data_IF_383336571903
#
_entry.id   IF_383336571903
#
_cell.length_a   1.000
_cell.length_b   1.000
_cell.length_c   1.000
_cell.angle_alpha   90.00
_cell.angle_beta   90.00
_cell.angle_gamma   90.00
#
_symmetry.space_group_name_H-M   'P 1'
#
loop_
_entity.id
_entity.type
_entity.pdbx_description
1 polymer ?
#
# COMPACT_ATOMS: atom_id res chain seq x y z
N UNK A 1 -23.35 6.19 -45.37
CA UNK A 1 -22.87 7.63 -44.60
C UNK A 1 -22.17 6.89 -43.44
N UNK A 2 -20.90 7.19 -42.90
CA UNK A 2 -19.97 6.81 -42.64
C UNK A 2 -19.98 7.57 -41.19
N UNK A 3 -20.05 7.30 -39.80
CA UNK A 3 -19.90 8.26 -38.33
C UNK A 3 -18.55 7.39 -38.15
N UNK A 4 -17.57 7.95 -38.05
CA UNK A 4 -15.99 7.13 -37.23
C UNK A 4 -16.26 7.80 -35.84
N UNK A 5 -16.48 6.85 -34.96
CA UNK A 5 -15.85 7.61 -33.77
C UNK A 5 -14.48 7.28 -33.46
N UNK A 6 -13.79 8.41 -32.77
CA UNK A 6 -12.65 9.35 -32.50
C UNK A 6 -12.02 8.22 -31.10
N UNK A 7 -10.89 8.11 -31.55
CA UNK A 7 -9.45 7.74 -30.78
C UNK A 7 -9.67 7.96 -29.42
N UNK A 8 -9.51 6.47 -28.45
CA UNK A 8 -9.18 6.81 -27.15
C UNK A 8 -7.95 7.51 -27.31
N UNK A 9 -7.75 8.47 -26.77
CA UNK A 9 -6.16 9.17 -25.81
C UNK A 9 -5.46 7.70 -24.66
N UNK A 10 -4.78 7.24 -25.42
CA UNK A 10 -3.79 6.57 -24.23
C UNK A 10 -2.91 7.46 -23.75
N UNK A 11 -3.22 7.68 -22.30
CA UNK A 11 -2.51 8.19 -21.85
C UNK A 11 -1.25 7.58 -21.27
N UNK A 12 0.08 7.32 -21.36
CA UNK A 12 1.01 6.72 -20.73
C UNK A 12 1.37 7.57 -19.28
N UNK A 13 0.94 6.37 -18.12
CA UNK A 13 1.37 6.82 -16.59
C UNK A 13 2.52 5.85 -16.42
N UNK A 14 3.51 7.29 -16.42
CA UNK A 14 5.05 7.07 -16.12
C UNK A 14 5.23 6.30 -14.90
N UNK A 15 5.61 4.95 -15.04
CA UNK A 15 6.12 4.09 -13.99
C UNK A 15 7.15 4.30 -13.03
N UNK A 16 6.85 4.92 -11.89
CA UNK A 16 7.72 5.13 -10.81
C UNK A 16 7.32 3.98 -10.11
N UNK A 17 8.60 2.81 -10.07
CA UNK A 17 9.18 1.81 -9.40
C UNK A 17 10.10 2.37 -8.31
N UNK A 18 9.17 2.86 -7.03
CA UNK A 18 10.35 2.38 -6.00
C UNK A 18 10.67 1.48 -5.22
N UNK A 19 12.02 0.86 -5.51
CA UNK A 19 12.54 -0.14 -4.81
C UNK A 19 13.27 0.49 -3.63
N UNK A 20 12.74 0.48 -2.50
CA UNK A 20 13.43 0.27 -0.95
C UNK A 20 14.18 -0.42 -0.50
N UNK A 21 15.82 -0.47 -0.80
CA UNK A 21 16.34 -1.72 -0.64
C UNK A 21 16.26 -1.70 0.83
N UNK A 22 16.46 -3.05 0.83
CA UNK A 22 17.67 -4.33 1.99
C UNK A 22 18.41 -3.82 1.95
N UNK A 23 18.95 -3.73 3.17
CA UNK A 23 20.70 -4.06 3.32
C UNK A 23 21.09 -5.16 3.79
N UNK A 24 21.53 -6.36 2.83
CA UNK A 24 21.85 -7.31 3.29
C UNK A 24 23.13 -7.07 3.67
N UNK A 25 24.51 -7.65 4.20
CA UNK A 25 25.25 -7.16 4.78
C UNK A 25 26.05 -8.85 4.35
N UNK A 26 26.52 -8.90 3.58
CA UNK A 26 27.31 -10.05 2.99
C UNK A 26 28.96 -10.08 3.40
N UNK A 27 29.61 -10.29 4.27
CA UNK A 27 31.12 -10.74 4.64
C UNK A 27 31.51 -11.79 3.74
N UNK A 28 32.26 -10.87 2.73
CA UNK A 28 33.06 -12.14 1.34
C UNK A 28 34.31 -12.25 2.35
N UNK A 29 34.69 -13.31 2.86
CA UNK A 29 36.34 -13.75 2.72
C UNK A 29 36.56 -13.85 1.17
N UNK A 30 37.71 -13.39 1.12
CA UNK A 30 39.08 -13.95 0.14
C UNK A 30 39.82 -15.06 0.37
N UNK A 31 39.57 -15.13 -1.30
CA UNK A 31 40.31 -16.71 -1.22
C UNK A 31 40.65 -16.52 -2.99
N UNK A 32 41.85 -16.28 -3.15
CA UNK A 32 42.58 -16.37 -4.38
C UNK A 32 42.53 -17.84 -5.00
N UNK A 33 42.91 -17.98 -6.42
CA UNK A 33 43.33 -19.06 -7.47
C UNK A 33 42.83 -19.27 -8.82
N UNK A 34 44.10 -18.45 -9.72
CA UNK A 34 44.57 -18.95 -10.78
C UNK A 34 44.27 -18.49 -11.80
N UNK A 35 44.62 -18.18 -12.78
CA UNK A 35 44.13 -17.89 -14.11
C UNK A 35 44.46 -20.05 -15.09
N UNK A 36 43.60 -19.53 -16.08
CA UNK A 36 43.56 -20.93 -16.87
C UNK A 36 44.05 -20.38 -18.40
N UNK A 37 44.84 -20.67 -19.14
CA UNK A 37 45.74 -20.40 -20.75
C UNK A 37 44.30 -21.35 -21.77
N UNK A 38 44.30 -20.32 -22.62
CA UNK A 38 44.06 -21.14 -24.02
C UNK A 38 44.29 -20.41 -25.00
N UNK A 39 44.53 -21.38 -25.91
CA UNK A 39 45.19 -21.10 -27.40
C UNK A 39 44.60 -20.01 -27.81
N UNK A 40 45.84 -19.36 -29.01
CA UNK A 40 45.89 -18.61 -29.79
C UNK A 40 45.48 -19.01 -31.31
N UNK A 41 44.60 -18.85 -31.96
CA UNK A 41 44.11 -19.20 -33.19
C UNK A 41 44.40 -17.69 -33.97
N UNK A 42 44.62 -17.21 -35.08
CA UNK A 42 45.14 -16.37 -35.84
C UNK A 42 43.49 -16.02 -36.39
N UNK A 43 43.30 -14.77 -36.23
CA UNK A 43 42.23 -14.37 -37.42
C UNK A 43 42.66 -14.18 -39.01
N UNK A 44 41.78 -14.43 -40.42
CA UNK A 44 41.95 -13.93 -41.35
C UNK A 44 41.74 -12.32 -41.85
N UNK A 45 42.24 -11.81 -42.99
CA UNK A 45 42.28 -10.47 -42.95
C UNK A 45 41.57 -10.13 -43.49
N UNK A 46 40.91 -8.94 -42.76
CA UNK A 46 40.80 -7.56 -42.67
C UNK A 46 39.33 -6.95 -43.87
N UNK A 47 38.04 -7.19 -43.38
CA UNK A 47 37.07 -6.71 -44.15
C UNK A 47 37.20 -4.83 -42.85
N UNK A 48 37.52 -4.11 -43.38
CA UNK A 48 37.46 -2.86 -42.38
C UNK A 48 35.68 -2.14 -42.43
N UNK A 49 35.45 -2.45 -40.92
CA UNK A 49 33.87 -2.18 -40.93
C UNK A 49 33.93 -0.50 -40.87
N UNK A 50 33.28 0.68 -41.65
CA UNK A 50 33.16 1.61 -41.60
C UNK A 50 32.50 2.03 -39.72
N UNK A 51 33.58 2.60 -38.80
CA UNK A 51 32.92 2.92 -37.79
C UNK A 51 31.85 3.73 -37.67
N UNK A 52 30.46 3.85 -37.27
CA UNK A 52 29.82 5.08 -37.41
C UNK A 52 30.18 6.20 -36.34
N UNK A 53 30.46 7.12 -36.64
CA UNK A 53 30.84 8.00 -35.70
C UNK A 53 29.61 7.54 -34.29
N UNK A 54 30.60 7.89 -33.06
CA UNK A 54 29.48 7.46 -31.98
C UNK A 54 29.10 8.80 -31.71
N UNK A 55 27.40 8.90 -31.74
CA UNK A 55 26.99 10.30 -30.95
C UNK A 55 27.46 10.91 -29.41
N UNK A 56 27.85 11.84 -29.49
CA UNK A 56 28.49 12.46 -28.24
C UNK A 56 27.26 13.17 -27.22
N UNK A 57 26.68 12.12 -26.71
CA UNK A 57 25.33 12.24 -25.83
C UNK A 57 26.24 13.18 -24.45
N UNK A 58 25.52 14.67 -24.36
CA UNK A 58 26.04 15.57 -23.70
C UNK A 58 25.52 14.54 -21.97
N UNK A 59 26.17 14.29 -20.82
CA UNK A 59 26.39 13.71 -20.03
C UNK A 59 25.70 14.99 -18.78
N UNK A 60 25.42 16.00 -19.10
CA UNK A 60 24.38 16.77 -18.55
C UNK A 60 23.25 16.29 -17.72
N UNK A 61 23.46 15.77 -16.58
CA UNK A 61 21.99 15.52 -15.88
C UNK A 61 20.93 16.42 -16.22
N UNK A 62 19.70 15.93 -16.81
CA UNK A 62 18.66 17.12 -16.54
C UNK A 62 18.42 17.44 -15.60
N UNK A 63 18.02 18.99 -15.58
CA UNK A 63 17.80 19.79 -14.54
C UNK A 63 16.67 19.29 -13.88
N UNK A 64 16.86 19.21 -12.62
CA UNK A 64 15.42 18.23 -11.66
C UNK A 64 14.15 19.05 -12.53
N UNK A 65 13.31 18.15 -12.25
CA UNK A 65 12.23 18.17 -13.13
C UNK A 65 11.47 19.37 -11.76
N UNK A 66 11.32 20.70 -12.62
CA UNK A 66 10.52 21.45 -11.46
C UNK A 66 9.03 21.10 -10.77
N UNK A 67 9.68 21.19 -9.74
CA UNK A 67 8.34 20.42 -8.65
C UNK A 67 6.90 21.38 -8.83
N UNK A 68 6.39 20.22 -9.56
CA UNK A 68 5.37 21.49 -9.93
C UNK A 68 4.38 21.72 -8.76
N UNK A 69 3.99 22.89 -8.62
CA UNK A 69 3.02 22.96 -7.59
C UNK A 69 1.65 23.08 -8.12
N UNK A 70 0.77 22.24 -7.21
CA UNK A 70 -0.56 21.67 -7.36
C UNK A 70 -1.09 23.15 -7.68
N UNK A 71 -2.22 23.44 -8.30
CA UNK A 71 -3.22 24.72 -8.73
C UNK A 71 -4.50 24.23 -8.10
N UNK A 72 -5.03 23.41 -7.90
CA UNK A 72 -5.78 22.43 -6.80
C UNK A 72 -5.58 22.64 -5.43
N UNK A 73 -6.57 22.14 -4.64
CA UNK A 73 -6.68 22.11 -3.24
C UNK A 73 -6.52 20.39 -3.25
N UNK A 74 -5.64 19.86 -2.88
CA UNK A 74 -5.02 18.34 -2.99
C UNK A 74 -5.56 18.07 -1.56
N UNK A 75 -6.01 18.82 -0.45
CA UNK A 75 -6.03 18.62 0.65
C UNK A 75 -4.88 17.40 1.63
N UNK A 76 -3.72 17.91 0.61
CA UNK A 76 -2.39 17.09 1.24
C UNK A 76 -1.94 19.19 2.38
N UNK A 77 -2.04 18.23 3.79
CA UNK A 77 -1.31 19.30 4.87
C UNK A 77 -0.44 18.55 5.84
N UNK A 78 0.49 18.22 5.02
CA UNK A 78 1.37 17.10 6.03
C UNK A 78 1.98 18.32 7.25
N UNK A 79 1.81 17.12 8.51
CA UNK A 79 2.31 18.29 9.61
C UNK A 79 1.41 18.91 10.62
N UNK A 80 0.07 19.14 10.31
CA UNK A 80 -1.05 19.93 10.43
C UNK A 80 -2.32 19.58 10.79
N UNK A 81 -2.19 18.49 10.70
CA UNK A 81 -3.45 17.70 11.23
C UNK A 81 -3.57 18.26 12.44
N UNK A 82 -5.19 17.42 13.46
CA UNK A 82 -5.48 17.94 14.43
C UNK A 82 -4.71 17.59 15.71
N UNK A 83 -4.22 18.22 16.46
CA UNK A 83 -3.30 17.71 17.91
C UNK A 83 -3.92 17.10 18.67
N UNK A 84 -5.24 17.18 18.27
CA UNK A 84 -6.46 15.93 19.08
C UNK A 84 -7.28 15.17 18.84
N UNK A 85 -7.30 14.34 19.89
CA UNK A 85 -8.35 13.03 19.23
C UNK A 85 -9.74 13.66 19.65
N UNK A 86 -10.79 13.71 18.28
CA UNK A 86 -12.14 13.86 18.55
C UNK A 86 -12.97 12.53 19.39
N UNK A 87 -13.37 12.17 20.25
CA UNK A 87 -14.18 10.64 21.29
C UNK A 87 -15.09 9.93 20.07
N UNK A 88 -14.53 8.78 20.10
CA UNK A 88 -14.78 7.93 19.14
C UNK A 88 -15.91 7.73 19.86
N UNK A 89 -17.04 7.52 18.60
CA UNK A 89 -18.55 7.03 19.17
C UNK A 89 -18.49 5.68 19.91
N UNK A 90 -19.23 5.51 21.12
CA UNK A 90 -19.05 3.99 21.77
C UNK A 90 -19.72 2.90 21.19
N UNK A 91 -20.69 3.03 20.50
CA UNK A 91 -21.17 2.39 19.03
C UNK A 91 -20.39 1.78 18.26
N UNK A 92 -19.14 2.84 17.62
CA UNK A 92 -18.21 2.30 17.05
C UNK A 92 -17.46 1.43 17.48
N UNK A 93 -16.95 1.38 19.01
CA UNK A 93 -15.78 1.18 19.69
C UNK A 93 -16.47 -0.20 19.76
N UNK A 94 -17.53 -0.54 20.03
CA UNK A 94 -18.28 -2.05 20.55
C UNK A 94 -18.01 -2.72 19.29
N UNK A 95 -18.81 -2.39 17.94
CA UNK A 95 -18.71 -3.38 16.51
C UNK A 95 -17.48 -3.34 16.65
N UNK A 96 -16.38 -2.66 16.29
CA UNK A 96 -14.88 -2.77 16.18
C UNK A 96 -14.18 -3.91 17.02
N UNK A 97 -14.42 -3.63 18.19
CA UNK A 97 -14.15 -4.88 19.34
C UNK A 97 -14.78 -5.75 19.21
N UNK A 98 -15.58 -6.00 19.01
CA UNK A 98 -16.46 -7.26 18.60
C UNK A 98 -16.12 -8.30 17.61
N UNK A 99 -16.40 -7.04 16.63
CA UNK A 99 -15.17 -7.98 15.12
C UNK A 99 -13.86 -8.40 15.28
N UNK A 100 -13.10 -8.00 16.14
CA UNK A 100 -11.66 -8.41 16.59
C UNK A 100 -12.02 -9.22 17.56
N UNK A 101 -12.20 -9.76 18.61
CA UNK A 101 -12.57 -10.32 19.57
C UNK A 101 -12.93 -11.62 18.22
N UNK A 102 -13.76 -11.72 17.23
CA UNK A 102 -14.19 -12.52 16.77
C UNK A 102 -12.87 -13.11 16.00
N UNK A 103 -12.28 -12.05 15.37
CA UNK A 103 -11.02 -12.57 14.34
C UNK A 103 -9.82 -13.30 15.45
N UNK A 104 -9.83 -12.56 16.66
CA UNK A 104 -8.81 -12.83 17.55
C UNK A 104 -9.17 -14.66 17.66
N UNK A 105 -9.82 -14.82 18.37
CA UNK A 105 -10.37 -16.27 18.76
C UNK A 105 -10.33 -17.58 17.55
N UNK A 106 -10.86 -16.93 16.14
CA UNK A 106 -10.81 -17.79 15.20
C UNK A 106 -9.52 -18.01 14.90
N UNK A 107 -8.26 -16.67 14.58
CA UNK A 107 -6.80 -16.86 14.57
C UNK A 107 -6.18 -17.82 15.35
N UNK A 108 -6.13 -17.41 17.38
CA UNK A 108 -5.72 -18.27 17.82
C UNK A 108 -6.30 -20.18 17.77
N UNK A 109 -7.43 -20.08 17.55
CA UNK A 109 -7.44 -21.58 16.83
C UNK A 109 -6.93 -22.21 15.86
N UNK A 110 -6.95 -21.58 14.59
CA UNK A 110 -7.14 -22.08 13.37
C UNK A 110 -5.38 -21.48 13.00
N UNK A 111 -5.08 -20.28 12.95
CA UNK A 111 -3.96 -19.99 12.67
C UNK A 111 -2.89 -18.81 12.86
N UNK A 112 -2.47 -19.67 14.43
CA UNK A 112 -1.68 -19.01 15.58
C UNK A 112 -0.32 -18.49 14.87
N UNK A 113 0.16 -18.96 13.91
CA UNK A 113 1.07 -17.77 12.98
C UNK A 113 0.48 -16.35 12.82
N UNK A 114 -0.40 -16.56 12.07
CA UNK A 114 -1.03 -15.40 11.91
C UNK A 114 -1.69 -14.55 12.79
N UNK A 115 -2.39 -15.04 14.23
CA UNK A 115 -2.96 -14.55 15.23
C UNK A 115 -1.53 -13.96 16.23
N UNK A 116 0.23 -14.75 16.14
CA UNK A 116 0.94 -13.78 16.84
C UNK A 116 1.73 -12.44 15.88
N UNK A 117 1.04 -12.19 14.52
CA UNK A 117 1.45 -11.16 14.00
C UNK A 117 0.83 -9.63 14.14
N UNK A 118 -0.42 -9.89 15.04
CA UNK A 118 -1.45 -8.79 15.54
C UNK A 118 -0.30 -7.86 16.49
N UNK A 119 -0.19 -7.04 16.26
CA UNK A 119 0.79 -6.14 16.95
C UNK A 119 -0.07 -5.29 18.17
N UNK A 120 0.03 -5.36 19.31
CA UNK A 120 -0.24 -4.89 20.61
C UNK A 120 -1.21 -3.05 20.37
N UNK A 121 -2.08 -3.05 21.05
CA UNK A 121 -2.57 -1.24 20.57
C UNK A 121 -1.49 -0.51 20.66
N UNK A 122 -2.35 0.19 19.48
CA UNK A 122 -1.54 1.56 19.69
C UNK A 122 -1.50 2.40 20.76
N UNK A 123 -0.74 3.67 21.32
CA UNK A 123 -1.17 4.97 22.44
C UNK A 123 -1.95 5.28 21.76
N UNK A 124 -3.04 6.62 22.76
CA UNK A 124 -3.36 7.53 21.86
C UNK A 124 -2.34 9.11 21.88
N UNK A 125 -1.20 8.86 22.12
CA UNK A 125 -0.22 9.87 22.15
C UNK A 125 0.06 9.60 20.81
N UNK A 126 0.35 8.23 19.99
CA UNK A 126 0.92 7.58 18.37
C UNK A 126 -0.10 8.36 17.93
N UNK A 127 -1.34 7.53 18.19
CA UNK A 127 -2.25 7.81 16.94
C UNK A 127 -2.76 9.74 16.87
N UNK A 128 -2.14 10.23 17.86
CA UNK A 128 -2.72 11.75 17.75
C UNK A 128 -1.68 12.66 16.94
N UNK A 129 -0.28 11.78 17.38
CA UNK A 129 0.65 11.89 16.35
C UNK A 129 0.86 11.70 14.97
N UNK A 130 0.18 10.32 14.61
CA UNK A 130 -0.31 10.15 13.47
C UNK A 130 -1.14 11.00 12.87
N UNK A 131 -2.20 11.59 13.20
CA UNK A 131 -3.24 12.85 12.86
C UNK A 131 -2.13 13.95 12.42
N UNK A 132 -1.23 14.50 13.30
CA UNK A 132 -0.86 15.41 12.63
C UNK A 132 -0.42 15.36 11.99
N UNK A 133 1.09 14.12 11.79
CA UNK A 133 1.67 13.86 10.56
C UNK A 133 0.56 13.88 9.68
N UNK A 134 -0.23 13.11 9.04
CA UNK A 134 -0.87 12.80 7.98
C UNK A 134 -1.50 13.73 7.79
N UNK A 135 -2.19 14.83 8.53
CA UNK A 135 -2.77 16.55 8.06
C UNK A 135 -4.24 16.28 8.00
N UNK A 136 -4.58 15.33 8.48
CA UNK A 136 -5.86 14.70 8.52
C UNK A 136 -6.71 14.47 10.11
N UNK A 137 -7.70 14.50 10.05
CA UNK A 137 -8.88 13.32 11.08
C UNK A 137 -8.74 12.10 11.43
N UNK A 138 -8.06 11.24 11.55
CA UNK A 138 -8.40 9.87 11.79
C UNK A 138 -9.66 9.37 11.47
N UNK A 139 -10.26 8.74 10.86
CA UNK A 139 -12.06 7.98 11.24
C UNK A 139 -11.65 7.25 12.49
N UNK A 140 -13.16 7.82 12.96
CA UNK A 140 -13.29 7.05 14.56
C UNK A 140 -13.01 5.72 14.57
N UNK A 141 -13.40 4.88 13.13
CA UNK A 141 -13.32 3.43 13.27
C UNK A 141 -12.03 3.31 13.01
N UNK A 142 -10.88 3.57 12.49
CA UNK A 142 -9.56 3.30 12.51
C UNK A 142 -9.06 3.29 13.73
N UNK A 143 -9.23 4.72 14.52
CA UNK A 143 -9.00 4.51 16.17
C UNK A 143 -9.36 3.94 16.71
N UNK A 144 -10.62 3.29 16.52
CA UNK A 144 -10.71 2.38 17.00
C UNK A 144 -10.03 1.02 17.21
N UNK A 145 -10.17 0.75 15.57
CA UNK A 145 -8.89 -0.50 15.58
C UNK A 145 -7.72 -0.37 15.69
N UNK A 146 -6.80 0.85 16.09
CA UNK A 146 -5.28 1.08 16.29
C UNK A 146 -5.52 0.58 17.70
N UNK A 147 -6.50 1.30 18.29
CA UNK A 147 -6.48 0.82 19.84
C UNK A 147 -6.87 -0.33 20.52
N UNK A 148 -6.69 -1.64 19.45
CA UNK A 148 -6.94 -2.41 19.49
C UNK A 148 -5.30 -3.59 19.26
N UNK A 149 -5.13 -3.17 18.19
CA UNK A 149 -4.22 -3.41 17.44
C UNK A 149 -3.44 -2.26 16.32
N UNK A 150 -1.64 -2.49 16.65
CA UNK A 150 -1.49 -1.05 16.06
C UNK A 150 -0.95 -1.92 14.70
N UNK A 151 -1.35 -2.13 13.94
CA UNK A 151 -1.50 -2.46 12.40
C UNK A 151 -0.71 -4.45 12.94
N UNK A 152 -0.07 -4.72 12.03
CA UNK A 152 0.57 -6.22 11.98
C UNK A 152 1.87 -6.19 12.20
N UNK A 153 2.52 -7.04 12.71
CA UNK A 153 4.50 -6.93 12.04
C UNK A 153 5.55 -7.17 10.86
N UNK A 154 4.71 -7.05 9.89
CA UNK A 154 4.81 -6.95 8.11
C UNK A 154 4.35 -7.75 7.47
N UNK A 155 4.52 -8.49 6.01
CA UNK A 155 3.98 -8.65 4.71
C UNK A 155 4.00 -10.27 4.91
N UNK A 156 3.45 -10.56 4.38
CA UNK A 156 3.68 -12.31 4.11
C UNK A 156 2.51 -13.29 5.35
N UNK A 157 2.95 -14.01 6.31
CA UNK A 157 2.18 -15.45 7.26
C UNK A 157 1.38 -13.42 8.08
N UNK A 158 1.16 -12.47 8.03
CA UNK A 158 1.03 -11.68 9.08
C UNK A 158 -0.59 -11.71 8.00
N UNK A 159 -1.83 -11.25 9.42
CA UNK A 159 -2.81 -10.70 9.26
C UNK A 159 -3.04 -10.10 8.03
N UNK A 160 -4.10 -10.41 6.85
CA UNK A 160 -4.56 -9.72 6.05
C UNK A 160 -6.00 -9.52 6.23
N UNK A 161 -6.78 -8.41 6.52
CA UNK A 161 -7.92 -8.28 5.54
C UNK A 161 -8.46 -8.82 4.29
N UNK A 162 -9.20 -9.61 3.90
CA UNK A 162 -9.58 -9.77 2.47
C UNK A 162 -8.82 -9.01 1.48
N UNK A 163 -8.62 -9.67 0.10
CA UNK A 163 -7.81 -10.58 0.34
C UNK A 163 -6.04 -10.50 0.33
N UNK A 164 -5.74 -9.28 0.23
CA UNK A 164 -4.40 -9.35 0.89
C UNK A 164 -4.21 -7.86 1.32
N UNK A 165 -4.94 -7.25 2.34
CA UNK A 165 -4.75 -6.28 2.69
C UNK A 165 -4.31 -5.99 4.19
N UNK A 166 -2.68 -5.98 4.54
CA UNK A 166 -2.41 -5.85 5.70
C UNK A 166 -2.68 -4.36 6.55
N UNK A 167 -3.34 -4.44 7.62
CA UNK A 167 -3.68 -3.74 8.58
C UNK A 167 -2.56 -2.35 8.79
N UNK A 168 -2.76 -1.06 8.57
CA UNK A 168 -1.36 -0.34 8.63
C UNK A 168 -1.27 -0.03 10.23
N UNK A 169 -0.05 -0.14 10.38
CA UNK A 169 0.10 0.78 12.14
C UNK A 169 -0.04 2.05 11.88
N UNK A 170 0.02 2.52 13.19
CA UNK A 170 -0.30 4.07 13.49
C UNK A 170 0.84 4.81 12.84
N UNK A 171 2.20 4.44 12.78
CA UNK A 171 3.45 4.59 11.71
C UNK A 171 3.20 4.87 10.19
N UNK A 172 2.72 3.91 10.01
CA UNK A 172 2.85 3.04 8.44
C UNK A 172 1.53 4.10 7.93
N UNK A 173 0.43 4.45 8.48
CA UNK A 173 -0.58 5.43 8.26
C UNK A 173 -0.09 6.61 7.63
N UNK A 174 0.98 7.48 8.81
CA UNK A 174 1.80 8.60 8.15
C UNK A 174 2.52 8.21 7.33
N UNK A 175 3.22 7.62 7.40
CA UNK A 175 4.36 7.27 6.50
C UNK A 175 3.66 7.30 4.77
N UNK A 176 3.13 6.21 4.57
CA UNK A 176 1.66 6.22 3.66
C UNK A 176 1.04 7.37 2.83
N UNK A 177 0.21 8.32 3.98
CA UNK A 177 0.03 9.82 3.62
C UNK A 177 0.93 10.65 3.30
N UNK A 178 1.77 10.81 3.78
CA UNK A 178 3.12 11.52 3.51
C UNK A 178 3.75 10.91 1.90
N UNK A 179 4.23 9.77 1.79
CA UNK A 179 4.43 9.54 0.49
C UNK A 179 3.78 9.35 -0.80
N UNK A 180 2.05 8.93 -0.88
CA UNK A 180 1.35 9.19 -1.50
C UNK A 180 0.89 10.88 -1.49
N UNK A 181 0.97 11.80 -0.59
CA UNK A 181 1.11 13.05 -0.69
C UNK A 181 1.92 13.75 -1.50
N UNK A 182 3.30 12.99 -1.55
CA UNK A 182 4.52 13.25 -2.64
C UNK A 182 4.55 13.14 -3.90
N UNK A 183 4.08 11.45 -3.87
CA UNK A 183 4.16 11.35 -5.17
C UNK A 183 2.77 12.39 -6.02
N UNK A 184 1.31 12.46 -5.45
CA UNK A 184 0.53 13.34 -5.80
C UNK A 184 0.85 14.99 -6.76
N UNK A 185 1.63 15.02 -5.77
CA UNK A 185 2.12 16.52 -6.14
C UNK A 185 3.29 16.79 -7.33
N UNK A 186 3.75 15.41 -7.35
CA UNK A 186 4.34 14.99 -8.87
C UNK A 186 4.26 14.58 -9.88
N UNK A 187 2.37 13.94 -9.89
CA UNK A 187 1.95 13.70 -10.93
C UNK A 187 1.37 14.77 -11.58
N UNK A 188 0.69 15.46 -10.31
CA UNK A 188 -0.26 16.97 -11.27
C UNK A 188 -1.64 17.25 -10.43
N UNK A 189 -2.31 18.14 -11.01
CA UNK A 189 -3.82 18.43 -10.62
C UNK A 189 -4.95 17.51 -11.02
N UNK A 190 -4.43 16.89 -12.23
CA UNK A 190 -5.45 15.57 -12.65
C UNK A 190 -5.33 14.49 -11.63
N UNK A 191 -4.46 13.86 -11.13
CA UNK A 191 -4.49 13.35 -10.26
C UNK A 191 -5.08 13.28 -9.00
N UNK A 192 -5.45 14.98 -8.41
CA UNK A 192 -5.80 14.94 -7.14
C UNK A 192 -7.51 14.59 -7.55
N UNK A 193 -7.73 13.62 -6.36
CA UNK A 193 -9.70 13.05 -5.89
C UNK A 193 -9.13 12.25 -6.72
N UNK A 194 -9.04 11.81 -8.07
CA UNK A 194 -8.79 10.59 -9.01
C UNK A 194 -7.96 9.22 -8.63
N UNK A 195 -6.39 9.79 -8.17
CA UNK A 195 -5.86 8.61 -7.61
C UNK A 195 -5.50 9.23 -6.78
N UNK A 196 -5.30 10.35 -6.12
CA UNK A 196 -5.38 10.60 -4.25
C UNK A 196 -5.66 11.88 -4.26
N UNK A 197 -6.17 11.79 -2.91
CA UNK A 197 -6.21 13.31 -1.84
C UNK A 197 -5.90 13.28 -0.74
N UNK A 198 -5.11 14.39 -0.07
CA UNK A 198 -4.87 14.30 1.40
C UNK A 198 -5.48 13.77 2.78
N UNK A 199 -7.10 13.54 2.27
CA UNK A 199 -7.87 13.15 3.29
C UNK A 199 -8.47 12.00 3.01
N UNK A 200 -7.83 10.97 2.31
CA UNK A 200 -7.96 9.84 1.92
C UNK A 200 -6.83 9.28 3.10
N UNK A 201 -7.29 8.17 4.10
CA UNK A 201 -7.03 8.01 4.90
C UNK A 201 -6.50 6.54 5.12
N UNK A 202 -5.13 6.13 4.80
CA UNK A 202 -4.00 4.93 4.66
C UNK A 202 -4.73 3.85 6.00
N UNK A 203 -5.18 2.35 5.51
CA UNK A 203 -5.62 1.81 6.64
C UNK A 203 -5.30 0.50 6.45
N UNK A 204 -4.90 -0.12 5.45
CA UNK A 204 -3.96 -0.91 4.76
C UNK A 204 -3.36 -1.30 3.84
N UNK A 205 -2.01 -2.02 3.37
CA UNK A 205 -1.22 -2.15 2.20
C UNK A 205 -1.19 -3.53 2.43
N UNK A 206 -1.11 -3.68 0.67
CA UNK A 206 -0.75 -4.94 0.15
C UNK A 206 0.29 -5.11 -0.45
N UNK A 207 1.38 -4.22 -0.28
CA UNK A 207 2.91 -5.05 -0.13
C UNK A 207 3.37 -4.71 -1.58
N UNK A 208 2.13 -4.44 -2.81
CA UNK A 208 2.26 -4.11 -4.23
C UNK A 208 2.23 -2.70 -4.20
N UNK A 209 2.30 -1.78 -3.43
CA UNK A 209 1.78 -0.38 -4.03
C UNK A 209 0.40 -0.15 -3.68
N UNK A 210 -0.27 -1.10 -3.98
CA UNK A 210 -1.74 -0.64 -3.26
C UNK A 210 -2.12 -0.69 -1.88
N UNK A 211 -3.40 -0.68 -1.90
CA UNK A 211 -4.20 -0.51 -0.48
C UNK A 211 -5.10 0.06 -0.37
N UNK A 212 -6.00 0.07 1.17
CA UNK A 212 -7.26 0.40 1.48
C UNK A 212 -7.15 1.85 2.31
N UNK A 213 -7.89 2.50 1.89
CA UNK A 213 -8.16 3.81 2.20
C UNK A 213 -9.66 4.54 3.38
N UNK A 214 -9.96 5.40 3.76
CA UNK A 214 -10.78 6.09 4.37
C UNK A 214 -11.28 7.11 3.96
N UNK A 215 -12.32 7.59 3.01
CA UNK A 215 -12.05 8.94 2.15
C UNK A 215 -12.80 10.19 3.29
N UNK A 216 -12.07 10.43 4.01
CA UNK A 216 -12.48 11.64 5.00
C UNK A 216 -13.28 12.72 4.60
N UNK A 217 -13.05 13.38 3.43
CA UNK A 217 -13.81 14.41 2.59
C UNK A 217 -14.77 14.99 3.52
N UNK A 218 -16.19 13.93 3.51
CA UNK A 218 -16.90 14.23 4.33
C UNK A 218 -17.43 14.04 5.71
N UNK A 219 -16.24 13.91 6.24
CA UNK A 219 -16.07 13.20 7.53
C UNK A 219 -16.54 11.57 8.22
N UNK A 220 -17.29 10.90 6.83
CA UNK A 220 -17.99 9.42 7.24
C UNK A 220 -16.78 8.81 6.93
N UNK A 221 -15.74 8.77 6.25
CA UNK A 221 -14.95 7.45 6.65
C UNK A 221 -15.26 6.28 5.26
N UNK A 222 -15.61 6.75 4.13
CA UNK A 222 -16.03 6.16 3.33
C UNK A 222 -15.07 5.08 3.02
N UNK A 223 -14.96 3.58 2.82
CA UNK A 223 -13.67 2.87 2.41
C UNK A 223 -13.70 2.70 1.06
N UNK A 224 -12.56 2.78 0.77
CA UNK A 224 -12.00 2.29 -0.59
C UNK A 224 -10.79 1.51 -0.76
N UNK A 225 -10.08 1.57 -1.66
CA UNK A 225 -8.57 0.97 -2.27
C UNK A 225 -8.15 1.98 -3.41
N UNK A 226 -7.04 2.10 -3.37
CA UNK A 226 -5.97 2.77 -3.73
C UNK A 226 -5.24 1.44 -5.05
N UNK A 227 -5.25 2.37 -6.53
CA UNK A 227 -4.35 1.37 -7.25
C UNK A 227 -3.11 2.02 -7.57
N UNK A 228 -2.00 1.68 -7.08
CA UNK A 228 -0.56 2.85 -7.57
C UNK A 228 -0.03 3.10 -9.29
N UNK A 229 -1.36 2.32 -9.72
CA UNK A 229 -1.06 2.00 -11.65
C UNK A 229 -2.57 2.86 -12.11
N UNK A 230 -3.29 3.24 -11.29
CA UNK A 230 -5.10 2.97 -11.36
C UNK A 230 -5.45 4.25 -11.09
N UNK A 231 -6.61 4.19 -10.40
CA UNK A 231 -7.18 5.27 -9.80
C UNK A 231 -8.17 4.80 -8.84
N UNK A 232 -8.65 5.83 -8.01
CA UNK A 232 -9.04 4.98 -6.31
C UNK A 232 -10.39 4.35 -6.81
N UNK A 233 -10.67 3.19 -5.89
CA UNK A 233 -11.82 2.94 -6.44
C UNK A 233 -12.93 2.20 -4.98
N UNK A 234 -14.09 2.18 -5.12
CA UNK A 234 -15.43 2.28 -3.91
C UNK A 234 -16.26 0.91 -4.34
N UNK A 235 -16.63 0.22 -5.86
CA UNK A 235 -17.50 -0.44 -5.79
C UNK A 235 -17.26 -1.66 -5.62
N UNK A 236 -16.15 -2.31 -4.92
CA UNK A 236 -16.23 -3.78 -4.61
C UNK A 236 -16.05 -3.76 -3.17
N UNK A 237 -16.08 -2.63 -2.40
CA UNK A 237 -15.60 -2.44 -0.75
C UNK A 237 -16.96 -2.06 0.14
N UNK A 238 -17.31 -2.70 1.13
CA UNK A 238 -18.00 -2.36 2.10
C UNK A 238 -17.78 -1.41 2.30
N UNK A 239 -19.39 -0.44 3.07
CA UNK A 239 -18.96 1.36 3.42
C UNK A 239 -18.02 1.72 4.46
N UNK A 240 -17.70 0.76 5.34
CA UNK A 240 -17.05 1.03 6.59
C UNK A 240 -16.12 0.05 6.39
N UNK A 241 -14.85 0.31 7.51
CA UNK A 241 -13.59 -0.52 7.84
C UNK A 241 -14.52 -1.69 8.78
N UNK A 242 -15.32 -1.27 9.82
CA UNK A 242 -16.29 -1.93 10.77
C UNK A 242 -17.27 -2.79 10.10
N UNK A 243 -17.96 -2.48 8.80
CA UNK A 243 -17.96 -3.30 8.45
C UNK A 243 -17.16 -4.67 7.55
N UNK A 244 -16.18 -3.94 6.98
CA UNK A 244 -15.25 -5.12 6.69
C UNK A 244 -15.11 -6.26 7.66
N UNK A 245 -14.07 -5.47 8.47
CA UNK A 245 -14.03 -6.55 9.85
C UNK A 245 -15.22 -7.22 10.44
N UNK A 246 -16.43 -6.99 10.32
CA UNK A 246 -17.37 -7.89 10.65
C UNK A 246 -17.50 -8.80 9.20
N UNK A 247 -17.35 -8.44 8.38
CA UNK A 247 -17.90 -9.48 6.97
C UNK A 247 -16.62 -10.36 7.64
N UNK A 248 -15.27 -10.17 7.62
CA UNK A 248 -14.17 -11.00 8.00
C UNK A 248 -14.34 -11.73 8.72
N UNK A 249 -14.38 -11.35 9.98
CA UNK A 249 -15.00 -11.99 11.07
C UNK A 249 -16.02 -13.56 10.87
N UNK A 250 -16.88 -13.12 9.59
CA UNK A 250 -18.58 -13.89 9.53
C UNK A 250 -17.59 -14.98 8.85
N UNK A 251 -16.92 -14.89 7.54
CA UNK A 251 -16.35 -15.35 6.99
C UNK A 251 -14.83 -16.52 7.22
N UNK A 252 -14.66 -15.85 8.07
CA UNK A 252 -13.78 -17.09 9.23
C UNK A 252 -14.27 -17.75 10.07
N UNK A 253 -15.27 -17.45 10.17
CA UNK A 253 -15.81 -18.66 11.76
C UNK A 253 -16.57 -19.27 10.98
N UNK A 254 -17.75 -18.83 9.78
CA UNK A 254 -18.34 -19.74 8.48
C UNK A 254 -17.85 -20.89 7.62
N UNK A 255 -16.73 -20.12 7.64
CA UNK A 255 -16.17 -20.98 6.01
C UNK A 255 -16.66 -20.40 4.73
N UNK A 256 -17.41 -19.09 4.99
CA UNK A 256 -17.96 -18.85 3.89
C UNK A 256 -16.99 -17.85 2.91
N UNK A 257 -17.99 -17.16 2.05
CA UNK A 257 -17.19 -16.18 1.18
C UNK A 257 -17.06 -15.11 1.46
N UNK A 258 -16.15 -13.71 0.81
CA UNK A 258 -15.96 -12.67 1.37
C UNK A 258 -15.86 -11.75 0.09
N UNK A 259 -16.16 -9.93 0.30
CA UNK A 259 -15.84 -9.73 -1.01
C UNK A 259 -15.50 -10.05 -2.46
N UNK A 260 -16.70 -10.62 -2.77
CA UNK A 260 -16.53 -11.20 -4.47
C UNK A 260 -15.95 -12.62 -4.60
N UNK A 261 -16.06 -13.51 -3.73
CA UNK A 261 -15.93 -14.49 -3.82
C UNK A 261 -14.91 -15.56 -2.46
N UNK A 262 -14.07 -14.72 -2.43
CA UNK A 262 -12.80 -15.05 -1.26
C UNK A 262 -13.05 -15.52 -0.04
N UNK A 263 -12.58 -17.32 0.37
CA UNK A 263 -12.18 -17.79 1.14
C UNK A 263 -11.34 -17.76 1.87
N UNK A 264 -11.50 -18.09 3.15
CA UNK A 264 -10.41 -18.08 4.43
C UNK A 264 -9.43 -19.55 4.03
N UNK A 265 -8.64 -19.68 4.12
CA UNK A 265 -7.86 -20.84 3.90
C UNK A 265 -6.58 -20.50 5.27
N UNK A 266 -5.89 -22.12 5.95
CA UNK A 266 -5.00 -22.09 6.71
C UNK A 266 -4.09 -22.71 5.85
N UNK A 267 -2.82 -22.18 5.54
CA UNK A 267 -1.83 -22.80 4.97
C UNK A 267 -0.85 -23.96 6.00
N UNK A 268 0.04 -24.70 5.42
CA UNK A 268 0.17 -25.60 6.27
C UNK A 268 1.48 -25.07 7.79
N UNK A 269 2.20 -23.98 7.23
CA UNK A 269 2.49 -23.10 8.44
C UNK A 269 1.64 -22.59 9.62
N UNK A 270 0.17 -22.90 9.32
CA UNK A 270 -0.66 -21.91 9.76
C UNK A 270 -1.03 -20.70 10.22
N UNK A 271 -0.72 -20.54 8.64
CA UNK A 271 -0.80 -18.89 8.35
C UNK A 271 -2.26 -18.97 7.50
N UNK A 272 -3.22 -17.55 8.02
CA UNK A 272 -4.24 -17.24 7.52
C UNK A 272 -3.85 -16.86 5.90
N UNK A 273 -4.46 -17.28 5.12
CA UNK A 273 -4.16 -16.73 3.38
C UNK A 273 -5.89 -16.91 2.49
N UNK A 274 -5.62 -16.38 1.66
CA UNK A 274 -7.27 -16.20 0.92
C UNK A 274 -7.62 -16.39 -0.31
N UNK A 275 -8.30 -17.55 -0.72
CA UNK A 275 -7.80 -18.20 -1.72
C UNK A 275 -9.35 -17.81 -2.23
N UNK A 276 -9.40 -17.43 -4.15
CA UNK A 276 -10.53 -17.29 -4.55
C UNK A 276 -11.19 -18.42 -5.10
N UNK A 277 -12.10 -19.07 -4.90
CA UNK A 277 -12.24 -20.91 -5.39
C UNK A 277 -12.93 -20.53 -7.04
N UNK A 278 -12.11 -21.64 -7.37
CA UNK A 278 -12.31 -21.76 -9.27
C UNK A 278 -13.71 -22.66 -9.24
#
# INVERSE_FOLDING_TARGET
MRKKWGRAAVIAAASVVIVLGLVFAVTVRSGHGKAAQWLSSEPPPWITPKTPATPSYSTAAPPPPTRRTLTIDSGCRLGQGPAALTPVPETTTRRVNAAWDRVERWLRANAPTTAASLRPPATIQRITETQRQAGVALPAELVASLLRHDGVTGIGESFSLPPFNHPASAETVASEAKSLCEVLKSAGDESVGYWWHGRFVPIAVSGGGDGLFLDQRTGTGRLGEWDHEGSVNFDRWPATLTDLLEQTATALETGGTVLGGYRAVVTGNRALDWDFPR
#
